data_IF_287758553758
#
_entry.id   IF_287758553758
#
_cell.length_a   1.000
_cell.length_b   1.000
_cell.length_c   1.000
_cell.angle_alpha   90.00
_cell.angle_beta   90.00
_cell.angle_gamma   90.00
#
_symmetry.space_group_name_H-M   'P 1'
#
loop_
_entity.id
_entity.type
_entity.pdbx_description
1 polymer ?
#
# COMPACT_ATOMS: atom_id res chain seq x y z
N UNK A 1 -8.12 -8.54 -38.20
CA UNK A 1 -7.10 -8.90 -36.89
C UNK A 1 -5.95 -7.86 -37.43
N UNK A 2 -5.39 -6.97 -36.71
CA UNK A 2 -3.90 -6.37 -36.90
C UNK A 2 -3.11 -6.90 -35.99
N UNK A 3 -3.13 -7.87 -35.46
CA UNK A 3 -2.44 -8.25 -34.04
C UNK A 3 -1.17 -7.13 -33.49
N UNK A 4 -0.75 -7.30 -34.50
CA UNK A 4 0.88 -6.29 -34.17
C UNK A 4 0.88 -5.27 -34.32
N UNK A 5 -0.38 -4.67 -34.37
CA UNK A 5 -0.54 -2.98 -34.42
C UNK A 5 -1.32 -2.68 -33.05
N UNK A 6 -0.19 -1.74 -32.08
CA UNK A 6 -0.86 -1.53 -30.72
C UNK A 6 -1.97 -0.51 -31.03
N UNK A 7 -1.87 -0.12 -32.32
CA UNK A 7 -3.10 0.98 -32.17
C UNK A 7 -4.69 0.91 -32.74
N UNK A 8 -4.59 -0.51 -33.50
CA UNK A 8 -5.56 -1.14 -34.04
C UNK A 8 -5.54 -2.78 -33.85
N UNK A 9 -5.01 -3.08 -32.80
CA UNK A 9 -5.14 -4.43 -33.19
C UNK A 9 -6.09 -5.36 -33.29
N UNK A 10 -7.42 -4.49 -33.35
CA UNK A 10 -9.16 -5.52 -33.74
C UNK A 10 -9.11 -6.60 -33.00
N UNK A 11 -8.92 -6.64 -31.89
CA UNK A 11 -9.03 -7.96 -30.94
C UNK A 11 -10.70 -8.88 -31.19
N UNK A 12 -10.13 -10.28 -31.74
CA UNK A 12 -11.53 -11.30 -31.34
C UNK A 12 -11.57 -11.54 -30.07
N UNK A 13 -12.52 -10.83 -29.40
CA UNK A 13 -12.80 -10.49 -27.48
C UNK A 13 -13.70 -12.05 -27.10
N UNK A 14 -14.32 -12.60 -28.26
CA UNK A 14 -14.57 -14.33 -28.33
C UNK A 14 -14.04 -14.99 -27.97
N UNK A 15 -12.73 -14.70 -28.41
CA UNK A 15 -11.59 -15.85 -27.93
C UNK A 15 -10.16 -15.55 -27.52
N UNK A 16 -10.29 -16.51 -26.10
CA UNK A 16 -8.58 -16.26 -25.21
C UNK A 16 -7.62 -16.90 -26.06
N UNK A 17 -6.61 -16.43 -25.95
CA UNK A 17 -4.98 -16.74 -26.53
C UNK A 17 -4.49 -17.26 -25.19
N UNK A 18 -4.98 -18.77 -24.81
CA UNK A 18 -4.54 -19.61 -24.10
C UNK A 18 -3.36 -19.57 -23.46
N UNK A 19 -2.12 -19.18 -24.68
CA UNK A 19 0.18 -19.35 -24.60
C UNK A 19 -0.37 -18.38 -23.46
N UNK A 20 -1.09 -16.96 -24.09
CA UNK A 20 -0.85 -15.89 -23.00
C UNK A 20 -1.14 -15.94 -21.80
N UNK A 21 -2.54 -16.29 -21.26
CA UNK A 21 -3.07 -17.02 -19.66
C UNK A 21 -2.02 -18.29 -19.16
N UNK A 22 -1.23 -19.21 -20.14
CA UNK A 22 -0.21 -19.71 -19.46
C UNK A 22 0.58 -19.01 -18.30
N UNK A 23 1.61 -18.15 -19.22
CA UNK A 23 2.54 -17.42 -18.46
C UNK A 23 2.25 -16.99 -17.23
N UNK A 24 0.93 -16.26 -16.92
CA UNK A 24 0.07 -15.83 -15.49
C UNK A 24 0.17 -17.37 -14.41
N UNK A 25 -0.12 -18.23 -15.50
CA UNK A 25 0.19 -19.59 -13.87
C UNK A 25 1.21 -20.13 -13.78
N UNK A 26 2.34 -19.65 -14.78
CA UNK A 26 3.67 -19.90 -14.07
C UNK A 26 4.14 -19.25 -13.11
N UNK A 27 3.48 -17.71 -13.43
CA UNK A 27 4.09 -16.44 -12.19
C UNK A 27 3.15 -16.62 -11.35
N UNK A 28 1.90 -17.14 -11.16
CA UNK A 28 1.20 -17.59 -10.06
C UNK A 28 2.16 -18.19 -9.15
N UNK A 29 2.12 -19.45 -10.03
CA UNK A 29 2.87 -20.99 -9.48
C UNK A 29 4.11 -20.38 -8.45
N UNK A 30 5.00 -19.42 -9.31
CA UNK A 30 6.40 -18.70 -8.99
C UNK A 30 6.06 -18.00 -7.95
N UNK A 31 5.46 -17.20 -7.40
CA UNK A 31 4.55 -16.47 -6.37
C UNK A 31 4.53 -16.73 -5.34
N UNK A 32 3.81 -17.80 -5.72
CA UNK A 32 3.12 -18.59 -4.57
C UNK A 32 4.59 -19.60 -3.78
N UNK A 33 5.48 -19.76 -4.16
CA UNK A 33 6.46 -20.43 -4.03
C UNK A 33 7.77 -19.58 -2.99
N UNK A 34 7.75 -18.51 -3.30
CA UNK A 34 8.16 -17.11 -3.17
C UNK A 34 7.14 -16.62 -1.72
N UNK A 35 6.20 -17.05 -1.22
CA UNK A 35 5.32 -16.66 -0.57
C UNK A 35 4.54 -15.52 -1.26
N UNK A 36 4.31 -15.44 -2.00
CA UNK A 36 3.79 -13.66 -2.40
C UNK A 36 2.11 -14.26 -2.86
N UNK A 37 1.81 -13.20 -2.98
CA UNK A 37 0.28 -12.66 -2.99
C UNK A 37 0.39 -11.69 -4.20
N UNK A 38 -0.60 -12.48 -5.35
CA UNK A 38 -0.59 -11.40 -6.58
C UNK A 38 -1.97 -10.59 -6.85
N UNK A 39 -1.89 -9.10 -6.90
CA UNK A 39 -3.40 -8.62 -7.03
C UNK A 39 -2.85 -8.58 -8.49
N UNK A 40 -4.35 -9.09 -9.33
CA UNK A 40 -4.77 -9.53 -10.69
C UNK A 40 -5.34 -8.38 -11.53
N UNK A 41 -5.09 -7.17 -11.90
CA UNK A 41 -5.49 -6.55 -12.68
C UNK A 41 -5.81 -6.81 -13.87
N UNK A 42 -7.14 -6.61 -14.12
CA UNK A 42 -7.68 -6.77 -15.64
C UNK A 42 -7.15 -5.99 -16.43
N UNK A 43 -7.48 -4.49 -15.74
CA UNK A 43 -7.25 -3.19 -16.85
C UNK A 43 -6.08 -2.21 -16.20
N UNK A 44 -5.00 -2.18 -17.20
CA UNK A 44 -4.48 -0.84 -16.55
C UNK A 44 -4.27 0.04 -17.71
N UNK A 45 -4.66 1.33 -17.26
CA UNK A 45 -4.55 2.58 -18.26
C UNK A 45 -5.73 2.86 -19.27
N UNK A 46 -6.43 2.15 -19.47
CA UNK A 46 -7.45 1.67 -20.42
C UNK A 46 -7.57 2.95 -21.17
N UNK A 47 -7.22 3.96 -21.07
CA UNK A 47 -7.34 4.91 -22.06
C UNK A 47 -6.17 4.66 -23.36
N UNK A 48 -5.30 3.88 -23.45
CA UNK A 48 -4.36 3.21 -23.83
C UNK A 48 -5.34 2.50 -25.50
N UNK A 49 -5.18 2.39 -26.67
CA UNK A 49 -5.86 1.74 -27.55
C UNK A 49 -5.77 0.36 -27.18
N UNK A 50 -4.08 0.00 -27.02
CA UNK A 50 -4.11 -1.54 -26.62
C UNK A 50 -4.10 -2.14 -25.36
N UNK A 51 -5.02 -1.36 -24.34
CA UNK A 51 -5.14 -1.98 -22.74
C UNK A 51 -6.20 -2.45 -22.67
N UNK A 52 -7.65 -1.46 -23.28
CA UNK A 52 -9.09 -1.71 -23.43
C UNK A 52 -9.70 -2.19 -24.85
N UNK A 53 -9.66 -3.66 -24.58
CA UNK A 53 -10.02 -4.36 -25.76
C UNK A 53 -11.90 -4.14 -26.15
N UNK A 54 -12.56 -3.68 -24.91
CA UNK A 54 -14.03 -3.80 -25.16
C UNK A 54 -14.30 -1.95 -24.74
N UNK A 55 -13.59 -0.97 -24.78
CA UNK A 55 -14.08 0.27 -24.85
C UNK A 55 -15.11 0.56 -24.07
N UNK A 56 -14.99 2.04 -24.02
CA UNK A 56 -16.60 2.69 -23.19
C UNK A 56 -17.80 1.91 -23.84
N UNK A 57 -18.08 1.77 -25.06
CA UNK A 57 -19.17 1.11 -25.79
C UNK A 57 -19.76 -0.56 -25.72
N UNK A 58 -18.38 -1.46 -25.53
CA UNK A 58 -18.94 -2.44 -24.98
C UNK A 58 -18.82 -3.10 -23.25
N UNK A 59 -18.43 -1.87 -22.51
CA UNK A 59 -18.09 -2.20 -21.02
C UNK A 59 -19.13 -2.99 -20.62
N UNK A 60 -18.99 -4.10 -19.20
CA UNK A 60 -20.30 -5.10 -18.75
C UNK A 60 -21.06 -5.74 -19.67
N UNK A 61 -21.17 -6.12 -21.21
CA UNK A 61 -21.29 -6.72 -21.75
C UNK A 61 -21.04 -8.13 -21.55
N UNK A 62 -21.55 -8.88 -22.52
CA UNK A 62 -21.23 -10.62 -22.37
C UNK A 62 -20.08 -11.31 -22.41
N UNK A 63 -19.50 -10.31 -23.50
CA UNK A 63 -18.26 -10.66 -24.21
C UNK A 63 -16.82 -10.20 -22.61
N UNK A 64 -16.90 -8.81 -21.94
CA UNK A 64 -16.35 -8.83 -21.00
C UNK A 64 -16.95 -9.75 -19.84
N UNK A 65 -17.91 -10.07 -19.27
CA UNK A 65 -17.84 -11.10 -18.44
C UNK A 65 -17.31 -12.32 -18.74
N UNK A 66 -17.93 -12.71 -19.69
CA UNK A 66 -16.63 -13.80 -20.64
C UNK A 66 -15.46 -14.05 -20.06
N UNK A 67 -14.80 -12.60 -20.61
CA UNK A 67 -12.98 -12.50 -19.82
C UNK A 67 -13.08 -12.60 -18.78
N UNK A 68 -13.58 -12.09 -17.30
CA UNK A 68 -13.59 -12.27 -16.43
C UNK A 68 -13.90 -13.62 -15.91
N UNK A 69 -14.92 -14.19 -16.37
CA UNK A 69 -15.31 -15.43 -15.59
C UNK A 69 -14.47 -16.49 -15.97
N UNK A 70 -13.68 -16.45 -17.68
CA UNK A 70 -12.81 -17.35 -17.79
C UNK A 70 -11.16 -16.79 -17.29
N UNK A 71 -10.84 -15.63 -16.57
CA UNK A 71 -9.86 -15.63 -15.42
C UNK A 71 -9.93 -16.09 -14.64
N UNK A 72 -11.14 -15.82 -13.51
CA UNK A 72 -11.86 -16.80 -12.10
C UNK A 72 -11.59 -18.28 -12.40
N UNK A 73 -12.25 -19.07 -13.37
CA UNK A 73 -12.38 -20.22 -13.81
C UNK A 73 -10.73 -20.63 -13.58
N UNK A 74 -10.08 -19.90 -14.32
CA UNK A 74 -8.80 -20.42 -14.63
C UNK A 74 -7.83 -20.23 -13.32
N UNK A 75 -8.18 -18.92 -12.86
CA UNK A 75 -7.06 -19.18 -11.80
C UNK A 75 -7.72 -18.93 -10.34
N UNK A 76 -9.20 -18.84 -10.15
CA UNK A 76 -9.30 -19.09 -8.20
C UNK A 76 -8.86 -19.80 -7.87
N UNK A 77 -8.70 -20.98 -8.51
CA UNK A 77 -7.77 -22.14 -8.13
C UNK A 77 -6.52 -21.80 -6.95
N UNK A 78 -5.93 -20.81 -7.39
CA UNK A 78 -4.74 -20.64 -6.64
C UNK A 78 -4.78 -19.71 -5.49
N UNK A 79 -4.31 -19.99 -4.54
CA UNK A 79 -4.65 -19.57 -3.03
C UNK A 79 -4.17 -17.64 -2.60
N UNK A 80 -3.19 -17.50 -3.66
CA UNK A 80 -2.11 -16.11 -3.24
C UNK A 80 -2.92 -15.44 -4.53
N UNK A 81 -3.76 -15.26 -5.23
CA UNK A 81 -4.46 -14.24 -6.14
C UNK A 81 -5.34 -13.26 -5.08
N UNK A 82 -5.45 -12.38 -5.25
CA UNK A 82 -6.49 -11.20 -5.30
C UNK A 82 -6.89 -10.51 -6.40
N UNK A 83 -7.98 -9.94 -6.54
CA UNK A 83 -8.82 -9.47 -7.59
C UNK A 83 -8.71 -8.27 -7.74
N UNK A 84 -8.11 -7.46 -8.62
CA UNK A 84 -8.76 -5.77 -8.61
C UNK A 84 -9.17 -6.16 -10.29
N UNK A 85 -10.52 -4.89 -10.08
CA UNK A 85 -10.98 -5.10 -11.24
C UNK A 85 -10.63 -3.97 -12.44
N UNK A 86 -10.03 -2.94 -11.89
CA UNK A 86 -8.93 -2.52 -13.32
C UNK A 86 -8.22 -1.20 -11.93
N UNK A 87 -7.24 -0.72 -12.95
CA UNK A 87 -6.16 0.34 -11.90
C UNK A 87 -6.82 1.67 -12.87
N UNK A 88 -6.70 2.59 -12.17
CA UNK A 88 -7.55 3.92 -12.36
C UNK A 88 -8.68 4.05 -12.57
N UNK A 89 -9.73 2.92 -12.36
CA UNK A 89 -11.03 2.84 -13.19
C UNK A 89 -11.86 3.90 -13.33
N UNK A 90 -11.63 5.22 -13.19
CA UNK A 90 -12.27 6.16 -13.13
C UNK A 90 -11.84 7.11 -14.41
N UNK A 91 -10.93 7.03 -15.34
CA UNK A 91 -10.14 7.22 -16.13
C UNK A 91 -10.77 7.00 -17.42
N UNK A 92 -11.64 5.59 -17.25
CA UNK A 92 -12.05 4.81 -18.98
C UNK A 92 -13.26 4.41 -18.45
N UNK A 93 -13.83 4.06 -16.70
CA UNK A 93 -15.06 3.43 -16.30
C UNK A 93 -15.94 4.15 -15.40
N UNK A 94 -17.28 3.52 -15.30
CA UNK A 94 -17.51 4.63 -14.18
C UNK A 94 -17.89 3.52 -12.95
N UNK A 95 -18.50 4.40 -11.92
CA UNK A 95 -18.63 3.87 -10.60
C UNK A 95 -20.11 2.78 -10.84
N UNK A 96 -21.03 3.04 -11.54
CA UNK A 96 -21.61 1.81 -11.82
C UNK A 96 -21.16 0.66 -12.26
N UNK A 97 -20.18 0.41 -13.45
CA UNK A 97 -19.51 -0.63 -13.97
C UNK A 97 -18.94 -1.13 -13.07
N UNK A 98 -18.33 -0.59 -11.81
CA UNK A 98 -17.51 -1.26 -10.71
C UNK A 98 -17.91 -1.93 -9.92
N UNK A 99 -19.35 -0.95 -9.78
CA UNK A 99 -20.11 -1.96 -8.78
C UNK A 99 -20.71 -3.20 -9.44
N UNK A 100 -21.42 -3.21 -10.84
CA UNK A 100 -21.45 -4.26 -11.55
C UNK A 100 -20.34 -5.36 -11.75
N UNK A 101 -19.48 -5.09 -12.07
CA UNK A 101 -18.13 -6.02 -12.35
C UNK A 101 -17.44 -6.58 -10.75
N UNK A 102 -17.58 -5.71 -9.69
CA UNK A 102 -17.14 -6.08 -8.49
C UNK A 102 -18.06 -6.82 -7.84
N UNK A 103 -19.37 -6.91 -8.12
CA UNK A 103 -20.66 -7.58 -7.92
C UNK A 103 -20.37 -9.48 -8.44
N UNK A 104 -20.28 -8.92 -10.05
CA UNK A 104 -19.89 -10.35 -10.83
C UNK A 104 -18.95 -11.08 -10.49
N UNK A 105 -17.67 -10.24 -10.33
CA UNK A 105 -16.51 -11.39 -9.67
C UNK A 105 -17.12 -11.77 -8.07
N UNK A 106 -17.69 -11.25 -7.22
CA UNK A 106 -17.98 -12.08 -6.21
C UNK A 106 -18.68 -12.66 -6.15
N UNK A 107 -19.53 -12.93 -6.56
CA UNK A 107 -20.92 -13.91 -7.69
C UNK A 107 -20.16 -15.43 -7.89
N UNK A 108 -19.34 -15.18 -8.64
CA UNK A 108 -18.27 -15.73 -9.94
C UNK A 108 -17.36 -16.89 -9.18
N UNK A 109 -16.77 -16.23 -7.99
CA UNK A 109 -15.71 -16.70 -7.43
C UNK A 109 -15.93 -17.34 -6.29
N UNK A 110 -15.80 -19.52 -6.43
CA UNK A 110 -16.19 -20.20 -5.29
C UNK A 110 -15.40 -20.22 -4.18
N UNK A 111 -14.00 -19.43 -4.37
CA UNK A 111 -12.84 -19.23 -3.43
C UNK A 111 -13.23 -18.11 -2.83
N UNK A 112 -14.15 -17.22 -2.92
CA UNK A 112 -14.21 -15.88 -1.99
C UNK A 112 -12.77 -15.41 -1.69
N UNK A 113 -12.17 -14.94 -2.84
CA UNK A 113 -10.84 -14.16 -2.97
C UNK A 113 -10.73 -12.97 -2.41
N UNK A 114 -10.05 -11.96 -1.87
CA UNK A 114 -10.11 -10.80 -2.19
C UNK A 114 -9.85 -9.92 -3.12
N UNK A 115 -11.01 -8.84 -3.19
CA UNK A 115 -11.44 -8.28 -4.28
C UNK A 115 -11.41 -6.64 -3.70
N UNK A 116 -10.68 -5.47 -4.51
CA UNK A 116 -10.76 -4.41 -4.59
C UNK A 116 -10.63 -3.51 -6.49
N UNK A 117 -11.00 -2.24 -6.63
CA UNK A 117 -10.65 -1.24 -7.51
C UNK A 117 -9.63 -0.44 -7.20
N UNK A 118 -8.80 -0.07 -8.08
CA UNK A 118 -7.72 1.14 -7.62
C UNK A 118 -8.05 2.30 -8.69
N UNK A 119 -8.44 3.18 -7.63
CA UNK A 119 -9.14 4.72 -7.76
C UNK A 119 -7.98 5.77 -7.25
N UNK A 120 -8.45 6.94 -7.56
CA UNK A 120 -7.18 8.56 -7.50
C UNK A 120 -7.99 8.98 -6.07
N UNK A 121 -7.11 8.97 -5.18
CA UNK A 121 -7.86 9.95 -4.22
C UNK A 121 -9.24 9.47 -3.14
N UNK A 122 -9.74 9.12 -4.37
CA UNK A 122 -11.62 8.41 -3.45
C UNK A 122 -11.30 6.75 -3.13
N UNK A 123 -12.80 6.86 -3.37
CA UNK A 123 -13.19 5.27 -2.86
C UNK A 123 -14.69 5.32 -2.68
N UNK A 124 -15.28 5.38 -3.62
CA UNK A 124 -17.14 5.59 -3.45
C UNK A 124 -17.43 4.20 -2.98
N UNK A 125 -16.51 3.07 -2.99
CA UNK A 125 -17.19 1.61 -2.78
C UNK A 125 -17.05 1.16 -1.42
N UNK A 126 -17.03 2.49 -0.80
CA UNK A 126 -16.45 1.82 1.11
C UNK A 126 -17.95 0.90 1.48
N UNK A 127 -19.25 1.09 1.01
CA UNK A 127 -20.33 0.28 1.60
C UNK A 127 -20.87 -0.92 1.14
N UNK A 128 -19.66 -0.72 -0.57
CA UNK A 128 -20.18 -1.96 -1.40
C UNK A 128 -19.80 -3.76 -0.97
N UNK A 129 -20.73 -3.95 -0.52
CA UNK A 129 -20.45 -5.64 -0.15
C UNK A 129 -19.33 -6.66 -1.03
N UNK A 130 -19.36 -6.66 -2.16
CA UNK A 130 -17.84 -6.86 -3.38
C UNK A 130 -16.66 -6.48 -2.74
N UNK A 131 -16.63 -4.92 -2.06
CA UNK A 131 -15.19 -4.41 -2.09
C UNK A 131 -14.11 -4.61 -0.75
N UNK A 132 -13.63 -5.54 -0.54
CA UNK A 132 -13.25 -6.42 0.99
C UNK A 132 -11.92 -5.01 1.23
N UNK A 133 -11.09 -4.58 0.33
CA UNK A 133 -10.18 -3.79 0.84
C UNK A 133 -10.51 -2.33 0.02
N UNK A 134 -10.21 -0.97 0.63
CA UNK A 134 -10.32 -0.35 0.18
C UNK A 134 -9.33 0.95 -0.53
N UNK A 135 -9.02 0.54 -2.05
CA UNK A 135 -7.45 1.18 -2.47
C UNK A 135 -7.02 2.25 -3.21
N UNK A 136 -6.63 2.96 -2.41
CA UNK A 136 -6.05 4.36 -3.11
C UNK A 136 -5.15 4.80 -4.16
N UNK A 137 -5.28 5.53 -4.87
CA UNK A 137 -3.60 6.18 -5.36
C UNK A 137 -4.07 7.75 -4.89
N UNK A 138 -2.89 7.89 -3.78
CA UNK A 138 -2.31 9.45 -3.46
C UNK A 138 -0.99 9.34 -3.04
N UNK A 139 -0.23 10.39 -3.87
CA UNK A 139 1.11 10.46 -3.91
C UNK A 139 1.86 11.67 -2.82
N UNK A 140 2.91 10.89 -3.14
CA UNK A 140 3.58 11.52 -1.85
C UNK A 140 3.49 11.76 -0.21
N UNK A 141 3.60 13.05 -0.17
CA UNK A 141 3.33 14.04 1.09
C UNK A 141 1.23 13.68 1.32
N UNK A 142 1.06 14.09 0.05
CA UNK A 142 -0.31 14.00 0.13
C UNK A 142 -1.37 12.55 0.21
N UNK A 143 -0.38 11.36 0.12
CA UNK A 143 -0.56 9.96 0.39
C UNK A 143 -0.19 9.34 1.53
N UNK A 144 0.24 10.06 2.49
CA UNK A 144 0.93 9.97 3.78
C UNK A 144 -0.13 9.76 5.25
N UNK A 145 0.01 10.20 6.60
CA UNK A 145 -0.27 9.86 7.52
C UNK A 145 -1.83 10.18 7.70
N UNK A 146 -1.83 11.78 7.57
CA UNK A 146 -3.08 12.36 7.72
C UNK A 146 -4.39 11.62 6.55
N UNK A 147 -4.19 11.43 5.11
CA UNK A 147 -4.73 10.99 4.07
C UNK A 147 -5.18 9.64 4.73
N UNK A 148 -4.55 8.79 4.98
CA UNK A 148 -5.00 7.54 5.56
C UNK A 148 -5.68 7.68 7.14
N UNK A 149 -5.52 8.43 7.94
CA UNK A 149 -6.15 8.70 9.16
C UNK A 149 -7.50 9.35 8.89
N UNK A 150 -7.67 10.27 7.40
CA UNK A 150 -9.07 10.73 7.37
C UNK A 150 -9.71 9.60 6.79
N UNK A 151 -9.30 8.63 5.49
CA UNK A 151 -10.01 7.79 4.74
C UNK A 151 -10.45 6.78 6.08
N UNK A 152 -9.72 6.48 7.04
CA UNK A 152 -10.22 5.16 8.68
C UNK A 152 -11.71 6.26 8.94
N UNK A 153 -10.55 7.31 9.22
CA UNK A 153 -12.52 7.78 10.21
C UNK A 153 -13.76 7.37 9.10
N UNK A 154 -13.77 8.57 7.50
CA UNK A 154 -14.92 8.41 6.70
C UNK A 154 -15.47 7.01 7.25
N UNK A 155 -14.56 5.53 6.97
CA UNK A 155 -14.84 4.40 7.19
C UNK A 155 -15.51 4.11 8.36
N UNK A 156 -15.46 5.02 9.52
CA UNK A 156 -15.76 4.56 11.06
C UNK A 156 -17.04 5.27 10.93
N UNK A 157 -17.24 6.66 10.21
CA UNK A 157 -18.51 7.40 10.33
C UNK A 157 -19.78 6.53 9.77
N UNK A 158 -19.42 5.88 8.74
CA UNK A 158 -20.09 5.49 7.93
C UNK A 158 -20.53 3.73 8.61
N UNK A 159 -19.80 3.40 9.31
CA UNK A 159 -19.96 1.85 9.95
C UNK A 159 -19.96 0.99 9.26
N UNK A 160 -18.62 0.76 8.12
CA UNK A 160 -18.23 -0.30 7.32
C UNK A 160 -17.13 -0.30 6.88
N UNK A 161 -15.94 -0.52 8.45
CA UNK A 161 -14.71 -0.54 8.29
C UNK A 161 -13.80 -1.64 7.56
N UNK A 162 -12.93 -1.48 6.73
CA UNK A 162 -12.24 -2.36 5.76
C UNK A 162 -10.85 -1.54 6.04
N UNK A 163 -9.74 -3.01 5.68
CA UNK A 163 -8.32 -2.22 5.54
C UNK A 163 -8.25 -1.20 4.03
N UNK A 164 -7.21 -0.19 4.67
CA UNK A 164 -6.99 0.53 3.72
C UNK A 164 -5.81 1.03 3.32
N UNK A 165 -5.61 0.43 1.79
CA UNK A 165 -4.15 0.60 1.25
C UNK A 165 -3.74 1.64 0.10
N UNK A 166 -2.93 2.51 0.51
CA UNK A 166 -2.36 3.23 -0.45
C UNK A 166 -1.38 2.84 -1.05
N UNK A 167 -2.25 2.35 -2.39
CA UNK A 167 -1.66 1.23 -3.12
C UNK A 167 -0.96 1.91 -4.00
N UNK A 168 -1.01 2.91 -4.36
CA UNK A 168 -0.17 4.39 -5.19
C UNK A 168 -0.22 5.09 -4.41
N UNK A 169 1.31 5.33 -3.61
CA UNK A 169 1.71 6.43 -3.13
C UNK A 169 2.76 7.33 -3.20
N UNK A 170 3.70 6.73 -3.99
CA UNK A 170 4.38 7.36 -4.87
C UNK A 170 5.71 6.18 -5.03
N UNK A 171 5.96 6.41 -6.37
CA UNK A 171 7.46 5.48 -6.96
C UNK A 171 9.16 5.70 -6.49
N UNK A 172 9.74 5.21 -6.48
CA UNK A 172 10.89 5.79 -5.99
C UNK A 172 11.68 5.98 -7.17
N UNK A 173 12.17 6.98 -7.31
CA UNK A 173 12.99 7.58 -8.45
C UNK A 173 11.80 8.25 -9.59
N UNK A 174 10.50 8.04 -9.63
CA UNK A 174 9.90 8.65 -10.54
C UNK A 174 9.14 9.94 -10.16
N UNK A 175 9.44 10.77 -10.71
CA UNK A 175 8.89 12.10 -11.16
C UNK A 175 7.81 12.69 -11.56
N UNK A 176 6.73 12.13 -11.84
CA UNK A 176 5.28 13.21 -12.27
C UNK A 176 5.12 14.30 -11.82
N UNK A 177 4.37 14.88 -12.73
CA UNK A 177 3.89 16.30 -12.30
C UNK A 177 2.44 16.27 -11.27
N UNK A 178 1.99 15.31 -11.65
CA UNK A 178 0.69 15.20 -10.22
C UNK A 178 0.92 14.74 -8.61
N UNK A 179 2.83 14.30 -8.62
CA UNK A 179 2.92 14.31 -7.28
C UNK A 179 2.91 15.59 -6.45
N UNK A 180 2.57 15.09 -5.17
CA UNK A 180 2.48 16.23 -4.25
C UNK A 180 3.58 16.44 -3.05
N UNK A 181 3.57 17.78 -2.70
CA UNK A 181 4.48 18.08 -1.69
C UNK A 181 5.94 18.60 -1.67
N UNK A 182 6.56 18.51 -0.70
CA UNK A 182 8.05 19.28 -1.40
C UNK A 182 8.97 18.17 -1.78
N UNK A 183 8.45 16.66 -2.06
CA UNK A 183 9.95 15.66 -2.26
C UNK A 183 9.38 15.11 -3.55
N UNK A 184 8.35 15.94 -4.39
CA UNK A 184 7.58 15.77 -5.47
C UNK A 184 8.51 15.82 -6.85
N UNK A 185 9.00 16.18 -6.74
CA UNK A 185 9.93 16.94 -7.83
C UNK A 185 11.23 16.61 -7.78
N UNK A 186 12.60 16.11 -8.72
CA UNK A 186 13.54 15.53 -9.20
C UNK A 186 14.70 16.74 -8.60
N UNK A 187 14.69 17.89 -8.76
CA UNK A 187 15.13 19.28 -8.11
C UNK A 187 15.41 18.93 -5.98
N UNK A 188 14.59 18.54 -5.65
CA UNK A 188 14.87 18.46 -3.93
C UNK A 188 15.93 17.66 -3.59
N UNK A 189 16.68 17.87 -2.39
CA UNK A 189 17.10 16.97 -1.67
C UNK A 189 16.15 15.79 -1.13
N UNK A 190 16.34 14.73 -1.34
CA UNK A 190 16.47 12.92 -1.12
C UNK A 190 14.86 13.35 -1.71
N UNK A 191 14.16 13.75 -2.38
CA UNK A 191 13.34 13.46 -3.45
C UNK A 191 12.80 12.56 -4.23
N UNK A 192 11.47 11.90 -4.01
CA UNK A 192 11.06 10.69 -4.27
C UNK A 192 12.79 9.78 -3.54
N UNK A 193 13.12 9.78 -2.64
CA UNK A 193 15.09 8.79 -2.34
C UNK A 193 13.92 7.35 -1.79
N UNK A 194 14.75 6.29 -1.65
CA UNK A 194 14.40 5.24 -0.48
C UNK A 194 13.93 5.50 0.87
N UNK A 195 14.93 7.08 0.96
CA UNK A 195 14.41 7.48 2.60
C UNK A 195 13.13 7.58 2.55
N UNK A 196 12.89 8.61 1.87
CA UNK A 196 11.64 9.26 1.49
C UNK A 196 10.25 8.44 1.57
N UNK A 197 10.63 7.68 0.48
CA UNK A 197 9.63 6.50 0.52
C UNK A 197 9.23 5.50 1.96
N UNK A 198 10.35 5.45 2.82
CA UNK A 198 10.36 4.53 3.86
C UNK A 198 9.82 5.67 5.01
N UNK A 199 10.52 6.77 4.98
CA UNK A 199 9.70 7.77 6.31
C UNK A 199 8.12 7.75 5.68
N UNK A 200 7.62 7.50 4.34
CA UNK A 200 6.08 8.16 3.81
C UNK A 200 4.99 6.48 4.98
N UNK A 201 6.31 5.20 3.94
CA UNK A 201 5.67 4.10 4.00
C UNK A 201 5.50 4.15 6.21
N UNK A 202 6.14 4.39 6.86
CA UNK A 202 6.21 4.64 8.91
C UNK A 202 5.01 5.67 8.67
N UNK A 203 4.77 6.29 8.02
CA UNK A 203 3.67 7.53 8.62
C UNK A 203 2.12 6.53 7.74
N UNK A 204 2.06 5.98 6.95
CA UNK A 204 1.08 5.14 6.47
C UNK A 204 0.85 4.01 7.33
N UNK A 205 2.03 3.21 7.96
CA UNK A 205 1.51 1.76 8.51
C UNK A 205 1.39 2.76 10.55
N UNK A 206 1.76 3.67 10.68
CA UNK A 206 1.45 4.15 11.50
C UNK A 206 -0.17 5.11 11.77
N UNK A 207 -0.23 5.56 10.53
CA UNK A 207 -1.71 5.74 10.76
C UNK A 207 -2.60 4.05 10.81
N UNK A 208 -1.99 3.00 10.20
CA UNK A 208 -3.01 1.93 10.21
C UNK A 208 -3.02 1.34 8.91
N UNK A 209 -2.96 2.13 7.66
CA UNK A 209 -2.99 1.68 6.59
C UNK A 209 -1.81 0.90 5.81
N UNK A 210 -2.28 0.16 4.73
CA UNK A 210 -0.91 0.07 4.16
C UNK A 210 -0.43 0.47 2.52
N UNK A 211 0.63 0.04 2.27
CA UNK A 211 1.35 0.50 1.46
C UNK A 211 1.36 -0.23 -0.15
N UNK A 212 1.30 -0.12 -1.30
CA UNK A 212 2.16 -0.89 -1.78
C UNK A 212 3.00 0.23 -3.05
N UNK A 213 4.25 -0.35 -3.40
CA UNK A 213 5.51 0.26 -3.80
C UNK A 213 6.06 0.26 -5.58
N UNK A 214 6.30 0.84 -6.04
CA UNK A 214 7.16 0.60 -7.37
C UNK A 214 8.46 1.48 -7.48
N UNK A 215 8.87 1.40 -8.71
CA UNK A 215 10.43 2.15 -9.06
C UNK A 215 10.01 2.71 -10.47
N UNK A 216 10.87 3.65 -10.09
CA UNK A 216 11.15 4.24 -11.57
C UNK A 216 11.26 3.11 -12.96
N UNK A 217 10.56 3.79 -14.28
CA UNK A 217 11.26 2.83 -15.37
C UNK A 217 12.02 3.28 -16.31
N UNK A 218 12.13 4.35 -15.76
CA UNK A 218 13.43 5.83 -16.69
C UNK A 218 14.20 4.88 -17.64
N UNK A 219 15.15 3.73 -16.73
CA UNK A 219 16.05 2.88 -17.29
C UNK A 219 15.83 1.85 -18.64
N UNK A 220 16.47 1.74 -19.92
CA UNK A 220 16.17 0.18 -19.87
C UNK A 220 14.84 0.23 -20.73
N UNK A 221 14.23 1.12 -20.88
CA UNK A 221 12.63 1.02 -21.34
C UNK A 221 12.34 1.56 -23.04
N UNK A 222 13.53 2.74 -23.47
CA UNK A 222 13.16 3.69 -24.32
C UNK A 222 12.41 4.70 -23.86
N UNK A 223 11.76 4.39 -23.13
CA UNK A 223 10.45 5.90 -22.54
C UNK A 223 11.78 7.14 -22.04
N UNK A 224 11.29 8.45 -22.50
CA UNK A 224 11.85 9.63 -21.62
C UNK A 224 12.16 9.39 -20.38
N UNK A 225 12.86 10.51 -19.51
CA UNK A 225 13.04 10.22 -17.87
C UNK A 225 11.61 10.52 -16.85
N UNK A 226 10.88 11.17 -17.70
CA UNK A 226 9.54 11.19 -16.60
C UNK A 226 7.92 10.44 -17.32
N UNK A 227 8.33 9.39 -18.56
CA UNK A 227 7.41 8.69 -19.35
C UNK A 227 7.44 7.32 -18.35
N UNK A 228 8.05 6.89 -17.69
CA UNK A 228 8.41 5.11 -17.03
C UNK A 228 8.45 5.52 -15.72
N UNK A 229 6.95 4.76 -14.85
CA UNK A 229 7.05 4.31 -13.32
C UNK A 229 6.00 2.77 -13.52
N UNK A 230 5.90 2.42 -12.32
CA UNK A 230 5.07 1.57 -12.06
C UNK A 230 5.94 0.67 -11.02
N UNK A 231 4.61 -0.57 -10.59
CA UNK A 231 5.03 -1.45 -9.96
C UNK A 231 6.30 -2.31 -9.58
N UNK A 232 6.72 -3.14 -9.39
CA UNK A 232 8.51 -3.63 -9.06
C UNK A 232 8.55 -4.11 -10.67
N UNK A 233 9.14 -3.74 -11.23
CA UNK A 233 9.70 -3.84 -12.88
C UNK A 233 11.01 -4.44 -12.66
N UNK A 234 11.43 -5.25 -12.17
CA UNK A 234 12.95 -5.33 -11.94
C UNK A 234 13.94 -5.05 -12.99
N UNK A 235 13.63 -3.25 -13.31
CA UNK A 235 14.52 -2.74 -13.93
C UNK A 235 15.60 -1.43 -12.52
N UNK A 236 15.23 -1.64 -11.60
CA UNK A 236 15.89 -0.69 -10.73
C UNK A 236 17.62 -1.20 -10.88
N UNK A 237 18.31 -0.15 -10.53
CA UNK A 237 19.75 0.44 -10.10
C UNK A 237 19.59 0.13 -9.34
N UNK A 238 21.26 0.27 -8.41
CA UNK A 238 21.98 0.35 -7.12
C UNK A 238 21.58 1.64 -6.00
N UNK A 239 20.68 2.69 -6.69
CA UNK A 239 20.57 3.64 -6.04
C UNK A 239 18.98 3.21 -5.72
N UNK A 240 18.37 2.09 -5.93
CA UNK A 240 16.92 1.95 -6.03
C UNK A 240 17.39 0.99 -4.12
N UNK A 241 16.54 1.37 -2.93
CA UNK A 241 17.05 0.87 -2.27
C UNK A 241 15.89 0.88 -1.07
N UNK A 242 14.45 1.61 -1.16
CA UNK A 242 13.42 1.07 -0.81
C UNK A 242 12.95 -0.06 -0.29
N UNK A 243 13.14 -1.38 -0.65
CA UNK A 243 12.84 -2.10 -0.30
C UNK A 243 13.49 -2.80 0.71
N UNK A 244 15.02 -2.50 1.03
CA UNK A 244 15.87 -2.85 1.95
C UNK A 244 14.89 -2.12 3.53
N UNK A 245 14.64 -0.99 3.46
CA UNK A 245 13.88 -0.05 4.32
C UNK A 245 12.88 -0.95 4.90
N UNK A 246 11.40 -1.34 3.71
CA UNK A 246 10.39 -1.66 4.02
C UNK A 246 10.79 -4.06 4.88
N UNK A 247 11.72 -4.35 4.64
CA UNK A 247 12.06 -5.24 4.74
C UNK A 247 12.19 -5.21 6.94
N UNK A 248 12.69 -3.63 7.35
CA UNK A 248 13.38 -3.42 8.42
C UNK A 248 11.34 -3.43 8.99
N UNK A 249 10.63 -2.47 8.43
CA UNK A 249 9.53 -1.74 8.77
C UNK A 249 8.52 -3.05 9.30
N UNK A 250 8.48 -4.32 8.16
CA UNK A 250 8.24 -5.80 7.73
C UNK A 250 8.44 -6.42 9.50
N UNK A 251 9.83 -6.17 9.46
CA UNK A 251 10.24 -7.10 10.87
C UNK A 251 9.82 -6.62 12.01
N UNK A 252 9.71 -5.40 12.22
CA UNK A 252 9.27 -4.40 13.04
C UNK A 252 7.55 -4.98 13.60
N UNK A 253 7.12 -4.80 12.34
CA UNK A 253 5.24 -5.16 12.58
C UNK A 253 5.09 -6.19 12.88
N UNK A 254 5.37 -7.06 12.42
CA UNK A 254 5.75 -8.79 12.63
C UNK A 254 5.91 -9.18 13.74
N UNK A 255 6.56 -8.32 14.62
CA UNK A 255 6.94 -8.72 15.29
C UNK A 255 5.95 -8.25 17.23
N UNK A 256 5.02 -7.55 16.54
CA UNK A 256 4.02 -7.03 17.13
C UNK A 256 2.59 -7.61 16.58
N UNK A 257 1.72 -7.57 17.85
CA UNK A 257 0.04 -7.76 17.76
C UNK A 257 -0.03 -6.86 17.10
N UNK A 258 0.73 -6.09 15.58
CA UNK A 258 -0.12 -5.26 15.00
C UNK A 258 -1.56 -4.89 15.19
N UNK A 259 -2.58 -5.84 14.96
CA UNK A 259 -4.02 -5.98 14.94
C UNK A 259 -4.53 -5.28 16.31
N UNK A 260 -3.88 -5.21 16.95
CA UNK A 260 -4.12 -4.85 18.60
C UNK A 260 -3.84 -3.50 18.87
N UNK A 261 -2.92 -2.86 18.27
CA UNK A 261 -2.53 -1.76 18.34
C UNK A 261 -3.37 -0.50 17.52
N UNK A 262 -4.03 -0.01 18.01
CA UNK A 262 -4.72 1.26 18.21
C UNK A 262 -3.98 2.86 17.60
N UNK A 263 -4.49 3.17 16.58
CA UNK A 263 -3.38 4.87 16.33
C UNK A 263 -3.62 5.50 17.58
N UNK A 264 -3.05 6.32 18.83
CA UNK A 264 -2.83 6.77 19.65
C UNK A 264 -1.97 8.28 19.62
N UNK A 265 -2.18 8.70 18.66
CA UNK A 265 -1.00 9.97 17.99
C UNK A 265 -1.30 10.88 19.22
N UNK A 266 -2.38 10.96 20.31
CA UNK A 266 -2.23 12.15 21.05
C UNK A 266 -1.96 11.63 22.53
N UNK A 267 -1.20 10.52 22.45
CA UNK A 267 -0.10 10.40 23.90
C UNK A 267 1.59 10.92 23.36
N UNK A 268 2.01 11.49 21.38
CA UNK A 268 2.59 11.90 21.33
C UNK A 268 3.01 13.39 21.00
N UNK A 269 4.08 14.35 21.71
CA UNK A 269 4.14 15.39 20.77
C UNK A 269 5.33 15.50 19.91
N UNK A 270 5.54 16.50 19.31
CA UNK A 270 6.31 16.72 18.27
C UNK A 270 6.43 16.34 17.19
N UNK A 271 5.31 16.13 16.34
CA UNK A 271 5.64 15.19 15.42
C UNK A 271 5.29 14.05 15.23
N UNK A 272 5.93 13.09 16.19
CA UNK A 272 6.08 11.80 16.25
C UNK A 272 4.45 10.85 16.41
N UNK A 273 4.49 9.63 15.78
CA UNK A 273 3.51 8.71 15.54
C UNK A 273 3.41 7.69 16.97
N UNK A 274 2.66 7.47 17.36
CA UNK A 274 2.00 6.33 18.44
C UNK A 274 1.18 5.56 17.80
N UNK A 275 1.23 4.07 17.93
CA UNK A 275 0.21 3.15 18.09
C UNK A 275 0.01 2.47 19.23
N UNK A 276 -0.97 1.97 20.07
CA UNK A 276 -0.58 1.52 21.57
C UNK A 276 -2.02 0.48 21.33
N UNK A 277 -1.55 -0.96 21.94
CA UNK A 277 -2.81 -1.39 22.96
C UNK A 277 -2.42 -0.36 24.61
N UNK A 278 -3.43 0.49 24.68
CA UNK A 278 -3.05 1.15 26.08
C UNK A 278 -2.66 0.54 27.62
N UNK A 279 -1.21 0.28 28.02
CA UNK A 279 -1.29 0.11 29.14
C UNK A 279 -0.11 -1.39 29.50
N UNK A 280 -0.29 -1.81 27.84
CA UNK A 280 0.46 -3.18 27.46
C UNK A 280 1.22 -3.34 26.64
N UNK A 281 1.24 -2.45 25.31
CA UNK A 281 2.46 -2.22 24.71
C UNK A 281 2.00 -0.97 23.55
N UNK A 282 3.33 -0.27 23.18
CA UNK A 282 3.54 0.94 22.36
C UNK A 282 4.39 0.76 21.53
N UNK A 283 4.12 1.23 20.04
CA UNK A 283 5.58 1.36 19.10
C UNK A 283 5.08 3.20 18.52
N UNK A 284 6.13 3.03 18.59
CA UNK A 284 6.61 4.87 18.68
C UNK A 284 7.18 4.91 17.35
N UNK A 285 7.02 6.09 16.40
CA UNK A 285 8.35 6.59 14.80
C UNK A 285 8.56 7.89 15.54
N UNK A 286 9.76 8.08 15.88
CA UNK A 286 10.04 9.14 16.09
C UNK A 286 11.01 10.00 15.25
N UNK A 287 10.06 11.22 13.92
CA UNK A 287 10.38 11.63 12.83
C UNK A 287 11.50 12.60 13.42
N UNK A 288 11.40 13.12 14.47
CA UNK A 288 12.14 14.67 14.93
C UNK A 288 13.23 13.99 16.20
N UNK A 289 14.56 14.94 16.19
CA UNK A 289 15.51 14.82 17.01
C UNK A 289 14.78 14.40 19.03
N UNK A 290 13.83 14.49 19.29
CA UNK A 290 12.75 14.75 20.21
C UNK A 290 11.86 13.56 20.16
N UNK A 291 11.60 12.94 20.87
CA UNK A 291 10.59 11.91 21.40
C UNK A 291 10.24 11.95 22.39
N UNK A 292 8.84 11.69 22.36
CA UNK A 292 7.97 12.35 23.96
C UNK A 292 6.59 11.47 23.52
N UNK A 293 6.47 10.49 24.59
CA UNK A 293 5.36 9.60 24.82
C UNK A 293 4.56 9.64 26.20
N UNK A 294 3.25 10.24 26.35
CA UNK A 294 2.96 9.56 27.41
C UNK A 294 2.28 8.50 27.88
N UNK A 295 2.53 7.95 29.22
CA UNK A 295 2.57 6.53 29.30
C UNK A 295 0.55 6.43 30.61
N UNK A 296 0.62 5.28 30.79
CA UNK A 296 -0.20 5.58 32.27
C UNK A 296 0.64 4.86 33.44
N UNK A 297 0.88 5.67 34.54
CA UNK A 297 1.25 5.59 35.76
C UNK A 297 0.97 4.12 36.15
N UNK A 298 2.39 3.67 37.13
CA UNK A 298 2.63 2.85 38.02
C UNK A 298 2.41 1.35 37.15
N UNK A 299 3.00 1.68 36.31
CA UNK A 299 3.43 0.68 35.19
C UNK A 299 5.27 0.33 34.84
N UNK A 300 5.29 -0.75 34.69
CA UNK A 300 7.09 -0.74 33.83
C UNK A 300 6.69 -1.51 32.88
N UNK A 301 8.02 -0.75 31.81
CA UNK A 301 8.09 -0.99 30.39
C UNK A 301 9.43 -1.71 30.10
N UNK A 302 9.58 -2.39 29.47
CA UNK A 302 11.04 -2.77 28.97
C UNK A 302 10.89 -1.66 27.39
N UNK A 303 12.19 -0.80 27.06
CA UNK A 303 12.44 -0.24 26.23
C UNK A 303 13.30 -0.91 24.92
N UNK A 304 12.98 -0.71 23.91
CA UNK A 304 13.75 -1.09 22.86
C UNK A 304 14.00 0.17 22.41
N UNK A 305 15.01 0.30 21.52
CA UNK A 305 15.00 1.86 20.34
C UNK A 305 16.13 0.71 19.06
N UNK A 306 14.94 0.88 17.95
CA UNK A 306 15.37 0.25 16.85
C UNK A 306 15.33 1.70 15.81
N UNK A 307 16.89 1.42 14.92
CA UNK A 307 17.07 2.66 14.38
C UNK A 307 16.27 1.73 12.81
N UNK A 308 15.09 2.80 12.09
CA UNK A 308 15.05 2.58 11.06
C UNK A 308 15.46 2.46 9.72
N UNK A 309 16.40 3.00 9.94
CA UNK A 309 17.24 2.64 8.46
C UNK A 309 18.25 1.31 8.46
N UNK A 310 18.50 0.88 9.78
CA UNK A 310 19.50 -0.22 9.45
C UNK A 310 18.93 -1.25 10.55
N UNK A 311 18.09 -1.23 11.18
CA UNK A 311 17.43 -2.09 11.89
C UNK A 311 17.86 -2.02 13.32
N UNK A 312 19.26 -1.90 13.69
CA UNK A 312 19.84 -1.97 14.59
C UNK A 312 19.15 -1.80 16.06
N UNK A 313 19.08 -2.53 16.95
CA UNK A 313 18.37 -2.61 18.06
C UNK A 313 19.15 -2.54 19.20
N UNK A 314 18.95 -1.72 20.29
CA UNK A 314 19.18 -1.14 21.17
C UNK A 314 18.18 -1.58 22.69
N UNK A 315 18.36 -2.25 23.32
CA UNK A 315 17.67 -2.63 24.74
C UNK A 315 18.29 -1.08 25.85
N UNK A 316 17.28 -0.24 26.30
CA UNK A 316 17.54 0.77 26.72
C UNK A 316 16.87 0.47 28.10
N UNK A 317 16.25 -0.83 28.60
CA UNK A 317 16.03 -1.35 29.81
C UNK A 317 14.80 -0.38 30.11
N UNK A 318 14.43 -1.54 31.77
CA UNK A 318 13.20 -1.28 32.04
C UNK A 318 12.90 0.36 32.55
N UNK A 319 11.87 0.94 32.60
CA UNK A 319 11.37 2.38 32.63
C UNK A 319 10.03 2.12 34.09
N UNK A 320 9.95 3.33 34.76
CA UNK A 320 8.32 3.20 35.18
C UNK A 320 7.73 4.25 35.52
N UNK A 321 7.28 4.31 34.71
CA UNK A 321 5.83 4.99 34.09
C UNK A 321 5.31 6.29 35.01
N UNK A 322 5.86 5.85 36.21
CA UNK A 322 5.07 6.94 37.63
C UNK A 322 6.70 7.96 37.38
N UNK A 323 7.41 7.60 37.95
CA UNK A 323 8.56 8.27 38.00
C UNK A 323 9.08 8.97 37.14
N UNK A 324 9.23 8.68 35.58
CA UNK A 324 10.22 8.88 34.45
C UNK A 324 8.58 9.74 34.16
N UNK A 325 7.92 9.62 34.09
CA UNK A 325 6.30 9.80 33.54
C UNK A 325 6.26 11.65 33.68
N UNK A 326 6.19 12.31 34.82
CA UNK A 326 6.34 13.43 35.83
C UNK A 326 6.60 14.63 33.98
N UNK A 327 7.21 13.99 33.37
CA UNK A 327 6.09 14.93 32.33
C UNK A 327 6.64 14.09 30.84
N UNK A 328 5.91 13.18 30.63
CA UNK A 328 6.16 12.40 29.35
C UNK A 328 7.85 11.55 29.46
N UNK A 329 7.70 10.41 28.63
CA UNK A 329 9.02 9.76 28.28
C UNK A 329 9.83 10.31 27.26
N UNK A 330 10.96 10.88 27.44
CA UNK A 330 12.05 12.04 27.07
C UNK A 330 13.15 11.33 26.14
N UNK A 331 13.49 11.34 24.82
CA UNK A 331 14.38 10.97 24.05
C UNK A 331 14.86 12.52 23.59
N UNK A 332 16.17 12.76 23.94
CA UNK A 332 16.60 14.19 23.17
C UNK A 332 17.99 13.93 22.49
N UNK A 333 18.04 14.64 21.42
CA UNK A 333 19.17 14.89 20.38
C UNK A 333 19.51 13.61 19.80
N UNK A 334 18.37 12.63 19.39
CA UNK A 334 18.10 11.91 18.39
C UNK A 334 19.24 12.51 17.23
N UNK A 335 20.12 11.80 16.45
CA UNK A 335 20.50 12.00 15.05
C UNK A 335 20.24 11.95 14.30
N UNK A 336 19.13 11.26 14.29
CA UNK A 336 18.24 10.68 12.89
C UNK A 336 16.90 9.76 13.73
N UNK A 337 16.04 10.17 12.65
CA UNK A 337 14.85 9.05 13.34
C UNK A 337 15.06 8.20 13.81
N UNK A 338 14.06 7.53 15.01
CA UNK A 338 14.03 6.15 15.59
C UNK A 338 12.83 5.32 16.01
N UNK A 339 12.60 4.40 16.04
CA UNK A 339 11.35 3.61 16.79
C UNK A 339 11.82 2.96 17.44
N UNK A 340 10.87 2.64 18.56
CA UNK A 340 10.73 2.61 20.00
C UNK A 340 9.47 1.87 19.93
N UNK A 341 9.97 0.45 20.77
CA UNK A 341 8.75 -0.54 21.04
C UNK A 341 8.96 -0.26 22.58
N UNK A 342 7.80 -0.74 23.49
CA UNK A 342 7.69 -0.38 24.90
C UNK A 342 6.59 -1.10 24.74
N UNK A 343 7.39 -2.66 26.33
CA UNK A 343 6.63 -3.72 26.38
C UNK A 343 6.30 -3.76 27.75
N UNK A 344 5.11 -4.26 28.53
CA UNK A 344 5.00 -4.12 29.83
C UNK A 344 5.49 -4.97 30.36
N UNK A 345 5.79 -4.78 31.79
CA UNK A 345 6.67 -5.90 32.01
C UNK A 345 5.27 -6.52 33.36
N UNK A 346 5.36 -7.91 33.12
CA UNK A 346 4.76 -8.41 34.40
C UNK A 346 4.95 -8.59 35.63
N UNK A 347 4.68 -7.83 36.70
CA UNK A 347 5.83 -8.03 38.22
C UNK A 347 4.89 -8.89 39.03
#
# INVERSE_FOLDING_TARGET
EDPESLDQPNFDVSRMNINHWRILDHILVRARALDMVVSLIFYVDGLDHACDPFKLENMGNKFEKLYYQYAINRFGAYPNVMWDIANEYHLFRTPEWAEEMGAYVKEHDPFEHLISVHGSGDFPFRRSRWADVVMFQSWDECGGFDFITNAISDQEILGFPKPVVNEEYGYEGHYPPWGCGPTAAKEYPDGRSALNRASLAWEIYMAGGYQTTGETAEFGTGAGEDTGGGWINGRGNDKMQMLKYYQIIKNIFESLDFYRLQPAHDLTQYGNYCRAQEGETYLLYSRNPHCRVRLPGNTFFNVQMIDPLTGKKEDLGEINSTTDNNAWQYRKNLSQPAVFILRKVQK
#
